data_IF_484064718923
#
_entry.id   IF_484064718923
#
_cell.length_a   1.000
_cell.length_b   1.000
_cell.length_c   1.000
_cell.angle_alpha   90.00
_cell.angle_beta   90.00
_cell.angle_gamma   90.00
#
_symmetry.space_group_name_H-M   'P 1'
#
loop_
_entity.id
_entity.type
_entity.pdbx_description
1 polymer ?
#
# COMPACT_ATOMS: atom_id res chain seq x y z
N UNK A 1 17.93 19.98 -17.58
CA UNK A 1 17.39 20.23 -16.01
C UNK A 1 15.81 19.66 -16.12
N UNK A 2 15.15 19.98 -17.20
CA UNK A 2 13.93 19.65 -17.51
C UNK A 2 13.54 18.34 -17.76
N UNK A 3 14.59 17.18 -18.13
CA UNK A 3 14.51 16.02 -17.69
C UNK A 3 14.39 14.81 -17.05
N UNK A 4 15.09 15.74 -16.23
CA UNK A 4 15.71 15.13 -14.70
C UNK A 4 14.05 15.85 -14.00
N UNK A 5 13.74 16.72 -14.26
CA UNK A 5 12.67 17.50 -13.17
C UNK A 5 11.55 16.26 -13.73
N UNK A 6 11.26 15.95 -15.03
CA UNK A 6 10.04 15.42 -15.17
C UNK A 6 10.12 14.00 -14.87
N UNK A 7 11.27 13.04 -15.01
CA UNK A 7 11.52 11.50 -13.98
C UNK A 7 11.65 11.60 -12.23
N UNK A 8 11.69 12.81 -12.23
CA UNK A 8 11.83 12.62 -10.57
C UNK A 8 10.09 12.97 -10.41
N UNK A 9 9.53 13.63 -11.35
CA UNK A 9 7.91 13.70 -11.13
C UNK A 9 7.29 11.87 -11.38
N UNK A 10 7.47 11.35 -12.55
CA UNK A 10 6.98 10.14 -12.38
C UNK A 10 7.41 9.30 -11.59
N UNK A 11 8.43 9.22 -11.61
CA UNK A 11 8.92 8.10 -10.25
C UNK A 11 7.86 8.40 -8.69
N UNK A 12 7.97 9.68 -8.85
CA UNK A 12 7.23 9.98 -7.09
C UNK A 12 5.67 9.54 -7.22
N UNK A 13 4.91 9.70 -8.74
CA UNK A 13 3.95 9.54 -8.94
C UNK A 13 3.30 7.93 -8.98
N UNK A 14 4.66 7.23 -9.66
CA UNK A 14 4.98 5.59 -8.99
C UNK A 14 4.66 5.17 -7.52
N UNK A 15 6.01 5.41 -6.96
CA UNK A 15 5.79 5.78 -5.39
C UNK A 15 4.59 6.12 -4.80
N UNK A 16 3.63 6.56 -5.11
CA UNK A 16 2.55 7.14 -4.56
C UNK A 16 1.28 6.06 -4.69
N UNK A 17 1.47 5.91 -5.95
CA UNK A 17 1.00 4.53 -6.32
C UNK A 17 1.08 3.54 -5.77
N UNK A 18 1.97 2.63 -5.34
CA UNK A 18 2.65 1.98 -4.81
C UNK A 18 2.29 2.15 -2.80
N UNK A 19 2.07 3.28 -2.63
CA UNK A 19 1.76 3.40 -1.18
C UNK A 19 0.53 3.00 -0.76
N UNK A 20 -0.60 3.59 -2.10
CA UNK A 20 -1.81 3.32 -1.83
C UNK A 20 -2.11 2.02 -1.72
N UNK A 21 -1.03 1.83 -2.77
CA UNK A 21 -1.82 -0.66 -2.76
C UNK A 21 -0.92 -0.85 -1.97
N UNK A 22 -0.19 -0.47 -0.66
CA UNK A 22 0.33 -1.05 0.48
C UNK A 22 -0.70 -0.98 1.23
N UNK A 23 -1.37 0.20 1.78
CA UNK A 23 -2.45 0.56 2.57
C UNK A 23 -3.39 -0.06 2.40
N UNK A 24 -3.96 -0.64 0.85
CA UNK A 24 -5.15 -1.32 0.72
C UNK A 24 -4.63 -2.81 1.35
N UNK A 25 -3.39 -3.59 0.99
CA UNK A 25 -3.18 -4.46 1.05
C UNK A 25 -3.12 -4.47 3.16
N UNK A 26 -2.53 -4.02 3.74
CA UNK A 26 -2.62 -3.63 5.10
C UNK A 26 -3.55 -3.77 5.82
N UNK A 27 -4.96 -2.88 5.31
CA UNK A 27 -5.96 -3.19 5.95
C UNK A 27 -6.86 -4.69 5.38
N UNK A 28 -6.24 -4.88 4.31
CA UNK A 28 -6.85 -7.11 4.22
C UNK A 28 -6.00 -7.45 5.41
N UNK A 29 -4.96 -7.64 5.22
CA UNK A 29 -4.14 -8.08 6.64
C UNK A 29 -4.59 -8.27 7.84
N UNK A 30 -5.24 -6.76 8.06
CA UNK A 30 -5.73 -6.67 9.45
C UNK A 30 -7.50 -7.55 9.76
N UNK A 31 -8.13 -7.06 8.10
CA UNK A 31 -8.73 -8.16 7.93
C UNK A 31 -8.87 -9.61 8.26
N UNK A 32 -7.95 -9.97 7.74
CA UNK A 32 -7.58 -11.62 7.81
C UNK A 32 -7.16 -11.84 9.14
N UNK A 33 -6.34 -10.88 10.35
CA UNK A 33 -6.15 -11.55 11.47
C UNK A 33 -7.13 -11.13 12.16
N UNK A 34 -7.98 -10.65 11.87
CA UNK A 34 -9.45 -10.42 13.07
C UNK A 34 -9.93 -11.72 12.90
N UNK A 35 -9.88 -11.94 11.88
CA UNK A 35 -11.39 -13.58 11.38
C UNK A 35 -10.37 -14.64 12.01
N UNK A 36 -8.66 -14.68 12.12
CA UNK A 36 -8.11 -15.36 12.52
C UNK A 36 -8.27 -15.53 14.02
N UNK A 37 -8.65 -14.27 14.54
CA UNK A 37 -8.75 -14.54 16.36
C UNK A 37 -10.56 -14.76 16.60
N UNK A 38 -11.44 -14.16 15.56
CA UNK A 38 -12.25 -14.06 16.01
C UNK A 38 -12.39 -15.59 16.18
N UNK A 39 -11.97 -17.12 14.99
CA UNK A 39 -11.75 -18.53 14.99
C UNK A 39 -11.73 -19.35 16.15
N UNK A 40 -10.45 -18.21 17.18
CA UNK A 40 -9.87 -19.01 17.86
C UNK A 40 -10.47 -18.45 19.65
N UNK A 41 -11.49 -17.96 19.41
CA UNK A 41 -12.39 -17.68 20.60
C UNK A 41 -13.65 -18.64 20.88
N UNK A 42 -13.59 -19.88 19.91
CA UNK A 42 -14.19 -20.48 20.13
C UNK A 42 -13.95 -21.26 20.70
#
# INVERSE_FOLDING_TARGET
>A
MKKVIKKIKKIMAEIDKIEAKEEILREDLSEAIEELEDLDQD
#
